data_IF_524725344659
#
_entry.id   IF_524725344659
#
_cell.length_a   1.000
_cell.length_b   1.000
_cell.length_c   1.000
_cell.angle_alpha   90.00
_cell.angle_beta   90.00
_cell.angle_gamma   90.00
#
_symmetry.space_group_name_H-M   'P 1'
#
loop_
_entity.id
_entity.type
_entity.pdbx_description
1 polymer ?
#
# COMPACT_ATOMS: atom_id res chain seq x y z
N UNK A 1 -21.75 -6.05 -3.27
CA UNK A 1 -21.34 -5.52 -2.13
C UNK A 1 -20.59 -4.35 -2.67
N UNK A 2 -20.59 -3.31 -2.25
CA UNK A 2 -19.86 -2.07 -2.51
C UNK A 2 -18.69 -1.95 -2.63
N UNK A 3 -17.93 -1.38 -3.78
CA UNK A 3 -16.45 -1.64 -3.44
C UNK A 3 -16.08 -0.47 -2.76
N UNK A 4 -14.84 -0.31 -2.28
CA UNK A 4 -14.20 0.73 -1.54
C UNK A 4 -12.93 0.53 -2.33
N UNK A 5 -12.50 2.13 -2.50
CA UNK A 5 -11.12 2.22 -3.06
C UNK A 5 -9.82 2.24 -2.04
N UNK A 6 -9.10 1.72 -1.96
CA UNK A 6 -8.11 1.91 -0.79
C UNK A 6 -7.51 3.26 -0.34
N UNK A 7 -7.32 3.69 -1.07
CA UNK A 7 -6.81 5.26 -0.71
C UNK A 7 -8.47 5.78 0.35
N UNK A 8 -9.40 5.83 -0.21
CA UNK A 8 -10.71 6.18 1.09
C UNK A 8 -10.02 5.66 2.19
N UNK A 9 -10.09 4.43 2.71
CA UNK A 9 -9.55 3.57 3.54
C UNK A 9 -8.16 3.70 4.51
N UNK A 10 -7.11 4.53 3.34
CA UNK A 10 -6.33 4.67 4.22
C UNK A 10 -6.10 6.20 5.19
N UNK A 11 -6.99 7.09 4.09
CA UNK A 11 -7.32 8.43 4.33
C UNK A 11 -8.17 8.19 5.61
N UNK A 12 -9.15 7.69 5.72
CA UNK A 12 -10.48 7.28 7.18
C UNK A 12 -9.37 6.85 8.45
N UNK A 13 -8.60 6.07 7.69
CA UNK A 13 -7.41 5.18 8.95
C UNK A 13 -6.68 6.49 9.93
N UNK A 14 -6.19 7.21 8.75
CA UNK A 14 -4.75 8.64 9.02
C UNK A 14 -5.48 9.31 9.82
N UNK A 15 -7.32 9.67 10.07
CA UNK A 15 -7.75 10.77 11.08
C UNK A 15 -7.31 9.78 12.09
N UNK A 16 -7.54 8.81 12.99
CA UNK A 16 -7.90 8.37 13.82
C UNK A 16 -6.39 7.58 14.36
N UNK A 17 -5.41 7.60 13.42
CA UNK A 17 -3.82 7.06 14.47
C UNK A 17 -3.00 7.86 14.04
N UNK A 18 -1.61 8.01 14.70
CA UNK A 18 -0.64 8.85 14.31
C UNK A 18 -0.13 8.11 12.54
N UNK A 19 0.38 9.07 12.21
CA UNK A 19 0.68 8.65 10.80
C UNK A 19 1.21 7.53 10.81
N UNK A 20 2.73 7.26 11.36
CA UNK A 20 3.68 6.24 11.32
C UNK A 20 2.72 4.47 11.57
N UNK A 21 1.69 5.28 12.06
CA UNK A 21 0.92 3.85 12.13
C UNK A 21 -0.36 3.55 10.77
N UNK A 22 -0.14 4.25 9.57
CA UNK A 22 -0.79 4.46 8.85
C UNK A 22 -0.11 3.41 7.79
N UNK A 23 -0.86 2.19 7.06
CA UNK A 23 -0.36 1.19 6.26
C UNK A 23 0.13 2.16 5.01
N UNK A 24 1.63 1.45 4.88
CA UNK A 24 1.83 1.82 2.99
C UNK A 24 0.88 1.88 1.74
N UNK A 25 0.02 0.36 2.37
CA UNK A 25 -0.12 -0.03 1.09
C UNK A 25 -1.60 -0.72 1.83
N UNK A 26 -2.80 -1.44 1.41
CA UNK A 26 -3.89 -2.24 1.34
C UNK A 26 -3.79 -3.19 0.44
N UNK A 27 -3.89 -4.56 0.38
CA UNK A 27 -4.13 -5.65 -0.37
C UNK A 27 -5.13 -6.46 -0.06
N UNK A 28 -6.46 -6.36 -1.06
CA UNK A 28 -7.01 -7.39 -0.66
C UNK A 28 -6.93 -8.56 -1.12
N UNK A 29 -7.73 -9.63 -0.52
CA UNK A 29 -6.86 -10.99 -0.28
C UNK A 29 -8.43 -11.33 -0.17
N UNK A 30 -8.93 -12.50 -1.32
CA UNK A 30 -10.37 -13.41 -0.86
C UNK A 30 -10.54 -14.17 -0.06
N UNK A 31 -9.46 -14.51 0.31
CA UNK A 31 -9.28 -15.23 1.85
C UNK A 31 -8.02 -14.88 2.82
N UNK A 32 -8.11 -15.02 4.16
CA UNK A 32 -6.74 -15.02 4.37
C UNK A 32 -6.24 -16.14 4.68
N UNK A 33 -4.74 -16.69 5.01
CA UNK A 33 -4.27 -17.90 4.45
C UNK A 33 -4.18 -18.12 6.69
N UNK A 34 -4.79 -19.38 6.44
CA UNK A 34 -4.66 -19.90 8.04
C UNK A 34 -3.99 -21.46 8.23
N UNK A 35 -3.25 -22.06 9.20
CA UNK A 35 -2.64 -22.96 9.82
C UNK A 35 -3.76 -24.20 9.62
N UNK A 36 -4.08 -25.68 9.72
CA UNK A 36 -4.55 -26.62 9.70
C UNK A 36 -5.32 -26.32 10.89
N UNK A 37 -4.88 -25.41 11.92
CA UNK A 37 -5.68 -25.38 13.20
C UNK A 37 -6.66 -24.08 13.11
N UNK A 38 -6.28 -23.57 12.10
CA UNK A 38 -7.47 -22.32 11.87
C UNK A 38 -7.04 -20.79 12.34
N UNK A 39 -5.78 -20.61 12.70
CA UNK A 39 -5.38 -19.54 13.01
C UNK A 39 -4.28 -19.06 12.11
N UNK A 40 -4.47 -17.74 11.47
CA UNK A 40 -3.82 -17.00 11.11
C UNK A 40 -2.43 -17.26 10.66
N UNK A 41 -1.47 -17.87 9.25
CA UNK A 41 -0.75 -18.27 8.95
C UNK A 41 0.21 -16.70 8.24
N UNK A 42 1.24 -16.16 9.75
CA UNK A 42 1.91 -15.07 9.47
C UNK A 42 2.81 -15.22 8.55
N UNK A 43 3.47 -16.48 8.09
CA UNK A 43 4.12 -16.99 7.29
C UNK A 43 4.01 -16.89 5.62
N UNK A 44 2.64 -17.18 5.54
CA UNK A 44 2.15 -17.07 4.24
C UNK A 44 2.48 -15.60 3.98
N UNK A 45 0.89 -15.15 5.09
CA UNK A 45 0.98 -13.96 4.79
C UNK A 45 1.56 -12.95 4.44
N UNK A 46 3.14 -12.96 5.24
CA UNK A 46 4.19 -11.80 4.75
C UNK A 46 4.95 -12.41 3.12
N UNK A 47 4.74 -13.50 3.33
CA UNK A 47 5.13 -13.66 1.44
C UNK A 47 4.08 -12.62 0.40
N UNK A 48 3.13 -12.99 0.83
CA UNK A 48 1.77 -11.83 -0.05
C UNK A 48 2.07 -10.90 0.01
N UNK A 49 3.04 -10.54 1.09
CA UNK A 49 3.05 -8.72 1.42
C UNK A 49 3.98 -8.19 1.02
N UNK A 50 4.96 -9.01 0.27
CA UNK A 50 5.95 -8.83 0.08
C UNK A 50 6.53 -9.10 -1.68
N UNK A 51 5.70 -9.72 -2.40
CA UNK A 51 5.14 -9.57 -3.80
C UNK A 51 4.89 -8.02 -4.03
N UNK A 52 5.93 -7.27 -4.31
CA UNK A 52 5.44 -6.12 -5.04
C UNK A 52 5.15 -6.05 -6.35
N UNK A 53 3.61 -6.38 -6.59
CA UNK A 53 3.25 -6.48 -7.91
C UNK A 53 3.68 -4.83 -8.69
N UNK A 54 4.21 -4.75 -9.43
CA UNK A 54 4.46 -3.51 -10.34
C UNK A 54 3.11 -3.03 -10.32
N UNK A 55 3.01 -1.42 -9.31
CA UNK A 55 1.55 -0.63 -9.20
C UNK A 55 0.94 -1.06 -10.20
N UNK A 56 0.02 -0.98 -11.39
CA UNK A 56 -0.51 -0.49 -12.24
C UNK A 56 0.22 0.58 -12.77
N UNK A 57 0.76 1.22 -13.78
CA UNK A 57 1.29 2.37 -14.38
C UNK A 57 -0.15 3.62 -14.53
N UNK A 58 -0.25 3.63 -13.50
CA UNK A 58 -0.86 4.38 -12.69
C UNK A 58 -0.26 6.08 -13.46
N UNK A 59 -0.10 6.34 -14.94
CA UNK A 59 0.50 7.31 -15.32
C UNK A 59 -0.49 8.22 -14.53
N UNK A 60 -0.21 9.01 -13.20
CA UNK A 60 -0.19 10.10 -12.55
C UNK A 60 0.49 11.07 -13.60
N UNK A 61 -0.28 11.70 -14.46
CA UNK A 61 0.54 13.20 -15.28
C UNK A 61 1.20 13.83 -13.84
N UNK A 62 2.80 13.53 -13.61
CA UNK A 62 3.50 14.14 -13.16
C UNK A 62 3.42 15.47 -14.06
N UNK A 63 2.93 16.58 -13.76
CA UNK A 63 3.28 18.06 -14.64
C UNK A 63 4.83 17.55 -14.77
N UNK A 64 4.56 18.09 -15.52
CA UNK A 64 6.19 18.07 -16.49
C UNK A 64 7.22 19.34 -15.47
N UNK A 65 6.65 19.75 -14.69
CA UNK A 65 7.42 21.21 -13.72
C UNK A 65 8.01 21.10 -12.58
N UNK A 66 6.93 18.97 -11.76
CA UNK A 66 7.21 19.13 -10.33
C UNK A 66 8.58 18.37 -10.36
N UNK A 67 9.67 18.40 -11.18
CA UNK A 67 10.69 17.83 -10.75
C UNK A 67 11.67 19.18 -9.60
N UNK A 68 11.54 18.92 -8.40
CA UNK A 68 12.22 20.19 -7.90
C UNK A 68 13.49 19.73 -8.33
N UNK A 69 14.48 20.86 -8.78
CA UNK A 69 15.71 20.95 -9.01
C UNK A 69 17.03 20.83 -8.39
N UNK A 70 16.23 20.89 -6.71
CA UNK A 70 16.94 20.30 -5.81
C UNK A 70 17.38 18.81 -5.63
N UNK A 71 15.91 18.73 -5.72
CA UNK A 71 16.11 16.93 -5.22
C UNK A 71 17.56 16.39 -6.37
N UNK A 72 17.11 16.54 -7.44
CA UNK A 72 18.17 16.52 -8.50
C UNK A 72 19.18 16.53 -8.17
N UNK A 73 19.98 17.50 -7.51
CA UNK A 73 21.05 17.59 -7.80
C UNK A 73 21.77 17.41 -6.16
N UNK A 74 20.49 16.50 -5.49
CA UNK A 74 21.35 15.96 -4.29
C UNK A 74 21.42 14.38 -4.46
N UNK A 75 21.18 13.74 -5.41
CA UNK A 75 20.84 12.25 -5.93
C UNK A 75 21.80 12.29 -7.00
N UNK A 76 22.26 13.01 -7.53
CA UNK A 76 23.27 13.33 -8.71
C UNK A 76 25.09 12.80 -8.29
#
# INVERSE_FOLDING_TARGET
AARIAPDTLLSFVAERVPNYMVPSQLRVLERLPVTANGKIDRRTLAGIADIREPAPAVVRAVPAQAADPLLARLIG
#
